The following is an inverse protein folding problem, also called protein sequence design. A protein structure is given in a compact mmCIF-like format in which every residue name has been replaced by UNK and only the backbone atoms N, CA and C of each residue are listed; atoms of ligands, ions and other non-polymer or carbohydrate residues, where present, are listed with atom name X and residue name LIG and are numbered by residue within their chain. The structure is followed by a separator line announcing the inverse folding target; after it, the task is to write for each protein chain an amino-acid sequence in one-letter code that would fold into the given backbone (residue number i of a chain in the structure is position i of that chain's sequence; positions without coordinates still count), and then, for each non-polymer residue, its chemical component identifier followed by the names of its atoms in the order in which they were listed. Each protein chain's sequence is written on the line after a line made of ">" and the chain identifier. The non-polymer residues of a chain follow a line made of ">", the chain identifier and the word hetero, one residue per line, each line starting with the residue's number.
data_IF_217981240177
#
_entry.id   IF_217981240177
#
_cell.length_a   1.000
_cell.length_b   1.000
_cell.length_c   1.000
_cell.angle_alpha   90.00
_cell.angle_beta   90.00
_cell.angle_gamma   90.00
#
_symmetry.space_group_name_H-M   'P 1'
#
loop_
_entity.id
_entity.type
_entity.pdbx_description
1 polymer ?
#
# COMPACT_ATOMS: atom_id res chain seq x y z
N UNK A 1 -0.50 -9.38 -6.93
CA UNK A 1 -1.14 -10.72 -6.57
C UNK A 1 -0.27 -11.90 -6.19
N UNK A 2 0.52 -12.38 -7.16
CA UNK A 2 1.16 -13.49 -6.89
C UNK A 2 2.11 -13.27 -5.97
N UNK A 3 2.95 -12.04 -6.08
CA UNK A 3 3.90 -11.23 -5.00
C UNK A 3 3.70 -11.13 -3.36
N UNK A 4 1.97 -11.23 -3.66
CA UNK A 4 1.42 -10.69 -2.38
C UNK A 4 0.91 -11.86 -1.35
N UNK A 5 1.51 -12.87 -2.16
CA UNK A 5 0.86 -14.24 -1.54
C UNK A 5 -0.04 -15.09 -1.68
N UNK A 6 -0.50 -14.41 -2.98
CA UNK A 6 -2.22 -14.74 -3.16
C UNK A 6 -2.36 -15.95 -4.05
N UNK A 7 -2.91 -17.30 -3.65
CA UNK A 7 -3.52 -18.52 -4.70
C UNK A 7 -3.68 -18.29 -5.84
N UNK A 8 -2.56 -18.79 -6.65
CA UNK A 8 -2.85 -19.14 -8.14
C UNK A 8 -4.09 -19.29 -8.81
N UNK A 9 -4.83 -19.94 -8.04
CA UNK A 9 -6.59 -20.09 -8.55
C UNK A 9 -7.44 -19.03 -8.16
N UNK A 10 -7.10 -17.95 -7.55
CA UNK A 10 -7.76 -17.18 -7.27
C UNK A 10 -7.71 -15.58 -7.95
N UNK A 11 -6.36 -15.59 -8.34
CA UNK A 11 -5.61 -14.82 -9.54
C UNK A 11 -6.45 -15.47 -10.98
N UNK A 12 -6.30 -16.46 -11.36
CA UNK A 12 -7.24 -17.08 -12.38
C UNK A 12 -8.39 -16.89 -12.12
N UNK A 13 -9.58 -16.88 -11.29
CA UNK A 13 -10.94 -16.59 -11.37
C UNK A 13 -11.23 -14.93 -11.37
N UNK A 14 -10.35 -14.59 -10.74
CA UNK A 14 -10.35 -12.77 -11.07
C UNK A 14 -10.20 -12.40 -11.97
N UNK A 15 -9.14 -12.71 -12.92
CA UNK A 15 -8.90 -12.58 -14.18
C UNK A 15 -9.94 -13.07 -15.19
N UNK A 16 -10.45 -13.81 -14.85
CA UNK A 16 -11.32 -14.61 -16.15
C UNK A 16 -10.29 -16.03 -16.57
N UNK A 17 -9.68 -16.24 -16.66
CA UNK A 17 -8.48 -17.15 -16.91
C UNK A 17 -9.13 -18.69 -15.93
N UNK A 18 -9.23 -19.53 -17.06
CA UNK A 18 -9.15 -21.40 -16.57
C UNK A 18 -7.90 -21.25 -16.44
N UNK A 19 -7.76 -21.93 -15.45
CA UNK A 19 -5.80 -22.70 -15.12
C UNK A 19 -5.95 -24.25 -15.80
N UNK A 20 -4.99 -24.20 -16.26
CA UNK A 20 -5.31 -25.84 -17.54
C UNK A 20 -4.28 -27.20 -16.34
N UNK A 21 -5.22 -27.78 -16.26
CA UNK A 21 -4.75 -29.37 -15.73
C UNK A 21 -5.85 -29.80 -14.57
N UNK A 22 -5.18 -31.07 -14.58
CA UNK A 22 -5.32 -31.84 -13.10
C UNK A 22 -5.65 -31.05 -11.40
N UNK A 23 -5.33 -29.52 -11.65
CA UNK A 23 -5.62 -28.41 -10.60
C UNK A 23 -6.61 -27.38 -11.03
N UNK A 24 -7.49 -27.92 -11.81
CA UNK A 24 -8.68 -27.40 -11.41
C UNK A 24 -9.62 -27.50 -11.05
N UNK A 25 -9.43 -27.87 -9.48
CA UNK A 25 -10.78 -28.12 -8.67
C UNK A 25 -10.15 -27.20 -7.48
N UNK A 26 -9.94 -26.26 -7.11
CA UNK A 26 -10.95 -25.45 -6.05
C UNK A 26 -12.36 -25.47 -6.88
N UNK A 27 -12.88 -26.03 -6.66
CA UNK A 27 -14.78 -25.91 -7.04
C UNK A 27 -15.05 -24.49 -6.25
N UNK A 28 -14.48 -24.70 -4.87
CA UNK A 28 -15.20 -23.07 -4.83
C UNK A 28 -13.88 -22.52 -3.62
N UNK A 29 -14.03 -21.28 -3.87
CA UNK A 29 -13.55 -20.31 -3.31
C UNK A 29 -14.03 -19.99 -1.99
N UNK A 30 -13.50 -20.31 -1.02
CA UNK A 30 -13.78 -20.31 0.08
C UNK A 30 -13.91 -18.45 0.86
N UNK A 31 -14.61 -18.02 1.75
CA UNK A 31 -14.74 -16.60 2.48
C UNK A 31 -13.91 -16.66 2.65
N UNK A 32 -13.05 -17.34 3.71
CA UNK A 32 -11.48 -17.22 4.38
C UNK A 32 -10.25 -16.89 3.04
N UNK A 33 -10.25 -17.34 1.50
CA UNK A 33 -9.58 -17.02 0.77
C UNK A 33 -10.01 -15.19 0.56
N UNK A 34 -11.25 -15.41 0.05
CA UNK A 34 -11.54 -13.98 -0.43
C UNK A 34 -10.89 -12.93 0.48
N UNK A 35 -11.38 -13.22 2.12
CA UNK A 35 -10.93 -12.27 3.15
C UNK A 35 -9.77 -12.14 2.86
N UNK A 36 -8.64 -12.86 2.68
CA UNK A 36 -7.42 -12.96 2.47
C UNK A 36 -6.84 -12.28 1.64
N UNK A 37 -7.43 -12.24 0.53
CA UNK A 37 -7.08 -11.51 -0.81
C UNK A 37 -7.48 -9.82 -0.55
N UNK A 38 -8.66 -9.80 -0.28
CA UNK A 38 -8.86 -8.12 0.52
C UNK A 38 -8.17 -7.67 1.09
N UNK A 39 -7.95 -8.82 2.09
CA UNK A 39 -6.72 -7.70 3.21
C UNK A 39 -5.66 -7.84 2.59
N UNK A 40 -4.86 -8.16 1.84
CA UNK A 40 -3.67 -8.29 1.01
C UNK A 40 -3.71 -7.02 0.01
N UNK A 41 -4.80 -6.73 -0.76
CA UNK A 41 -4.78 -5.98 -1.74
C UNK A 41 -5.29 -4.47 -0.78
N UNK A 42 -6.20 -4.81 0.21
CA UNK A 42 -6.06 -3.32 1.53
C UNK A 42 -4.75 -2.92 1.77
N UNK A 43 -4.22 -3.48 2.48
CA UNK A 43 -2.58 -3.39 2.70
C UNK A 43 -2.01 -2.72 2.21
N UNK A 44 -2.26 -3.41 0.24
CA UNK A 44 -1.18 -2.46 -0.60
C UNK A 44 -1.73 -1.57 -1.17
N UNK A 45 -2.69 -0.95 -1.40
CA UNK A 45 -3.49 0.11 -1.93
C UNK A 45 -3.45 1.12 -0.71
N UNK A 46 -3.24 0.94 0.61
CA UNK A 46 -2.37 1.75 1.70
C UNK A 46 -1.43 2.17 1.95
N UNK A 47 -0.53 1.33 1.57
CA UNK A 47 1.05 1.83 0.88
C UNK A 47 1.47 2.06 0.46
N UNK A 48 0.82 2.31 -1.00
CA UNK A 48 0.69 3.35 -1.91
C UNK A 48 0.26 4.87 -1.96
N UNK A 49 -0.77 5.12 -0.95
CA UNK A 49 -1.23 5.78 0.01
C UNK A 49 -0.32 6.74 0.22
N UNK A 50 0.32 6.14 0.87
CA UNK A 50 2.21 6.51 1.98
C UNK A 50 2.88 7.21 1.03
N UNK A 51 3.46 6.31 0.04
CA UNK A 51 4.26 6.63 -1.17
C UNK A 51 3.58 7.93 -2.04
N UNK A 52 2.05 8.04 -2.37
CA UNK A 52 2.18 8.80 -2.91
C UNK A 52 1.70 10.31 -2.40
N UNK A 53 1.73 10.06 -0.66
CA UNK A 53 2.22 11.84 -0.11
C UNK A 53 3.35 11.59 -0.29
N UNK A 54 4.54 11.38 -0.18
CA UNK A 54 5.86 11.25 0.20
C UNK A 54 6.07 11.92 -1.45
N UNK A 55 5.61 11.69 -2.95
CA UNK A 55 5.35 12.29 -3.86
C UNK A 55 4.98 13.61 -3.81
N UNK A 56 3.83 13.65 -3.62
CA UNK A 56 2.73 14.80 -3.16
C UNK A 56 2.02 14.86 -1.94
N UNK A 57 2.01 16.15 -1.20
CA UNK A 57 1.38 15.62 -0.06
C UNK A 57 -0.24 16.07 -0.47
N UNK A 58 -0.57 16.29 -1.35
CA UNK A 58 -2.22 17.11 -1.83
C UNK A 58 -2.58 16.53 -3.09
N UNK A 59 -3.60 16.78 -3.75
CA UNK A 59 -4.74 16.45 -5.10
C UNK A 59 -5.56 17.45 -4.70
N UNK A 60 -5.55 18.08 -6.42
CA UNK A 60 -6.83 18.88 -6.89
C UNK A 60 -7.90 17.92 -7.20
N UNK A 61 -7.88 16.61 -7.10
CA UNK A 61 -9.08 15.56 -6.97
C UNK A 61 -9.50 15.45 -5.69
N UNK A 62 -10.87 16.17 -5.01
CA UNK A 62 -11.21 16.03 -3.69
C UNK A 62 -10.67 14.88 -2.82
N UNK A 63 -11.75 13.93 -3.58
CA UNK A 63 -11.87 12.68 -2.74
C UNK A 63 -10.25 12.40 -2.32
N UNK A 64 -9.54 12.07 -3.79
CA UNK A 64 -8.12 11.64 -3.15
C UNK A 64 -7.37 12.67 -2.17
N UNK A 65 -7.48 13.97 -2.30
CA UNK A 65 -6.91 14.99 -1.32
C UNK A 65 -7.11 14.60 0.21
N UNK A 66 -8.78 13.84 0.10
CA UNK A 66 -9.23 13.37 1.72
C UNK A 66 -9.00 12.25 2.22
N UNK A 67 -8.84 11.22 0.96
CA UNK A 67 -7.74 10.33 1.39
C UNK A 67 -6.63 9.88 1.74
N UNK A 68 -5.54 11.43 1.46
CA UNK A 68 -4.54 11.66 1.68
C UNK A 68 -4.42 12.02 2.95
N UNK A 69 -5.33 13.04 3.17
CA UNK A 69 -4.70 13.62 4.62
C UNK A 69 -4.78 12.89 5.71
N UNK A 70 -4.99 11.45 6.60
CA UNK A 70 -4.64 11.15 7.29
C UNK A 70 -2.58 10.66 7.82
N UNK A 71 -2.41 10.60 6.41
CA UNK A 71 -1.13 10.31 5.97
C UNK A 71 -0.13 11.22 5.89
N UNK A 72 -0.29 12.41 5.85
CA UNK A 72 0.24 13.60 5.63
C UNK A 72 1.27 13.88 7.30
N UNK A 73 0.51 13.46 8.35
CA UNK A 73 0.86 14.16 9.60
C UNK A 73 2.40 13.30 10.16
N UNK A 74 2.35 11.73 9.41
CA UNK A 74 3.74 11.31 9.54
C UNK A 74 4.67 11.84 8.97
N UNK A 75 4.94 12.73 8.47
CA UNK A 75 5.95 13.60 7.72
C UNK A 75 6.65 14.24 8.47
N UNK A 76 7.01 14.00 9.93
CA UNK A 76 8.02 14.60 10.70
C UNK A 76 9.23 15.01 10.22
N UNK A 77 9.43 16.00 9.37
CA UNK A 77 10.26 16.92 8.79
C UNK A 77 11.49 16.52 9.21
N UNK A 78 12.75 15.75 8.67
CA UNK A 78 13.95 15.29 9.32
C UNK A 78 14.70 16.30 9.08
N UNK A 79 14.46 17.27 8.02
CA UNK A 79 15.36 18.73 7.73
C UNK A 79 15.03 19.75 9.06
N UNK A 80 14.87 19.58 10.08
CA UNK A 80 14.58 20.79 11.64
C UNK A 80 15.39 19.31 12.25
N UNK A 81 15.79 18.20 11.88
CA UNK A 81 17.37 18.10 12.93
C UNK A 81 18.77 18.57 12.44
N UNK A 82 18.73 18.68 11.65
CA UNK A 82 20.40 19.18 11.21
C UNK A 82 20.73 21.26 11.19
N UNK A 83 19.48 22.08 11.25
CA UNK A 83 19.53 22.89 11.92
C UNK A 83 20.22 23.27 13.28
N UNK A 84 19.84 22.38 13.86
CA UNK A 84 20.48 22.14 15.51
C UNK A 84 21.97 22.00 16.17
N UNK A 85 22.75 21.25 15.09
CA UNK A 85 24.10 20.50 15.03
C UNK A 85 24.91 21.62 14.66
N UNK A 86 24.33 22.65 13.53
CA UNK A 86 25.24 24.00 13.11
C UNK A 86 25.63 25.11 14.62
N UNK A 87 24.78 25.52 15.44
CA UNK A 87 24.88 26.35 16.55
C UNK A 87 25.35 26.24 17.24
N UNK A 88 26.39 24.99 17.50
CA UNK A 88 27.10 24.92 18.97
C UNK A 88 28.07 24.66 18.66
N UNK A 89 28.88 25.95 17.96
CA UNK A 89 30.55 25.58 17.20
C UNK A 89 30.97 27.04 18.89
N UNK A 90 31.51 26.31 19.93
CA UNK A 90 32.28 27.22 20.83
C UNK A 90 33.30 28.55 19.79
N UNK A 91 32.49 30.05 20.17
CA UNK A 91 33.29 30.81 19.58
C UNK A 91 34.71 31.06 21.20
N UNK A 92 36.09 31.11 20.69
CA UNK A 92 37.05 31.67 21.09
C UNK A 92 37.61 30.79 22.07
#
# INVERSE_FOLDING_TARGET
>A
MAEDGVPEILQADRMGHAVPGMRGVCTHISDGMIADLLKALTARWKASLVERVAYSPHSPVAMLDDLLAPYRRGRRNPSRRNRAKTQNAPSG
#
